data_IF_079043435580
#
_entry.id   IF_079043435580
#
_cell.length_a   1.000
_cell.length_b   1.000
_cell.length_c   1.000
_cell.angle_alpha   90.00
_cell.angle_beta   90.00
_cell.angle_gamma   90.00
#
_symmetry.space_group_name_H-M   'P 1'
#
loop_
_entity.id
_entity.type
_entity.pdbx_description
1 polymer ?
#
# COMPACT_ATOMS: atom_id res chain seq x y z
N UNK A 1 -1.35 -10.18 -22.11
CA UNK A 1 -0.48 -8.68 -21.87
C UNK A 1 0.29 -9.02 -20.27
N UNK A 2 1.50 -8.93 -19.88
CA UNK A 2 1.81 -8.77 -18.74
C UNK A 2 1.02 -7.86 -17.32
N UNK A 3 0.88 -8.40 -16.63
CA UNK A 3 -0.08 -7.04 -15.82
C UNK A 3 0.85 -5.86 -15.22
N UNK A 4 -0.17 -5.09 -14.54
CA UNK A 4 0.63 -3.55 -14.10
C UNK A 4 0.30 -3.82 -12.48
N UNK A 5 0.98 -2.62 -12.08
CA UNK A 5 1.28 -2.06 -10.72
C UNK A 5 0.52 -1.05 -10.39
N UNK A 6 -0.70 -1.15 -8.91
CA UNK A 6 -1.16 -0.10 -8.53
C UNK A 6 -0.80 -0.06 -7.02
N UNK A 7 -0.30 1.27 -6.80
CA UNK A 7 0.42 1.57 -5.48
C UNK A 7 -0.03 2.99 -5.07
N UNK A 8 -0.40 2.65 -3.89
CA UNK A 8 -1.52 3.44 -2.85
C UNK A 8 -0.33 3.98 -1.71
N UNK A 9 -0.56 5.22 -1.60
CA UNK A 9 0.42 5.54 -0.16
C UNK A 9 -0.32 6.55 0.40
N UNK A 10 -0.33 7.16 1.58
CA UNK A 10 -0.74 8.23 2.56
C UNK A 10 -0.38 8.27 3.92
N UNK A 11 -0.70 9.60 4.28
CA UNK A 11 -0.97 9.62 5.84
C UNK A 11 -1.66 8.73 6.83
N UNK A 12 -1.76 7.81 7.82
CA UNK A 12 -2.08 7.33 8.66
C UNK A 12 -3.62 8.16 8.86
N UNK A 13 -5.06 8.07 8.15
CA UNK A 13 -6.20 8.68 8.63
C UNK A 13 -6.62 9.33 7.67
N UNK A 14 -5.91 9.48 6.30
CA UNK A 14 -6.16 10.02 5.05
C UNK A 14 -6.99 9.33 3.94
N UNK A 15 -8.08 7.87 4.73
CA UNK A 15 -8.81 7.29 3.97
C UNK A 15 -8.09 6.12 2.73
N UNK A 16 -6.86 6.02 3.03
CA UNK A 16 -6.59 5.09 1.90
C UNK A 16 -7.27 3.70 1.75
N UNK A 17 -7.51 3.02 2.86
CA UNK A 17 -8.19 1.83 2.61
C UNK A 17 -9.56 1.65 2.08
N UNK A 18 -9.88 2.89 2.59
CA UNK A 18 -11.66 3.00 2.27
C UNK A 18 -11.80 3.06 0.70
N UNK A 19 -10.70 4.00 0.42
CA UNK A 19 -10.92 4.28 -1.29
C UNK A 19 -9.75 2.70 -2.06
N UNK A 20 -8.79 2.29 -1.46
CA UNK A 20 -8.80 0.94 -2.19
C UNK A 20 -10.00 0.11 -2.26
N UNK A 21 -10.47 -0.54 -1.10
CA UNK A 21 -11.35 -1.68 -0.38
C UNK A 21 -12.64 -0.84 -1.71
N UNK A 22 -12.72 0.60 -1.90
CA UNK A 22 -14.18 0.67 -2.62
C UNK A 22 -13.59 0.31 -4.28
N UNK A 23 -12.47 0.58 -5.17
CA UNK A 23 -11.83 0.03 -5.94
C UNK A 23 -11.82 -1.61 -6.52
N UNK A 24 -11.71 -2.04 -4.87
CA UNK A 24 -11.80 -3.95 -5.14
C UNK A 24 -13.19 -4.50 -4.99
N UNK A 25 -14.00 -3.78 -4.54
CA UNK A 25 -15.18 -4.04 -4.21
C UNK A 25 -16.04 -4.12 -5.71
N UNK A 26 -17.47 -4.58 -5.64
CA UNK A 26 -18.55 -4.73 -6.53
C UNK A 26 -18.10 -5.23 -7.88
N UNK A 27 -17.21 -6.18 -8.32
CA UNK A 27 -17.58 -6.57 -9.56
C UNK A 27 -15.39 -5.53 -10.47
N UNK A 28 -15.54 -4.93 -9.63
CA UNK A 28 -14.26 -4.06 -10.32
C UNK A 28 -12.68 -4.41 -10.43
N UNK A 29 -12.54 -5.27 -9.20
CA UNK A 29 -11.57 -6.52 -8.72
C UNK A 29 -11.39 -7.36 -10.45
N UNK A 30 -12.43 -7.93 -10.51
CA UNK A 30 -12.56 -8.73 -11.47
C UNK A 30 -12.01 -8.05 -13.12
N UNK A 31 -13.17 -7.26 -13.03
CA UNK A 31 -12.88 -6.13 -14.20
C UNK A 31 -11.56 -5.72 -15.02
N UNK A 32 -11.50 -5.38 -13.70
CA UNK A 32 -9.52 -4.92 -14.06
C UNK A 32 -8.62 -5.62 -13.71
N UNK A 33 -8.99 -7.08 -13.52
CA UNK A 33 -8.23 -7.84 -12.70
C UNK A 33 -6.99 -7.93 -11.84
N UNK A 34 -7.59 -7.44 -10.80
CA UNK A 34 -7.24 -6.76 -9.70
C UNK A 34 -6.95 -7.65 -8.46
N UNK A 35 -5.71 -7.92 -7.80
CA UNK A 35 -5.52 -8.44 -7.33
C UNK A 35 -4.24 -7.45 -5.98
N UNK A 36 -4.45 -7.94 -4.43
CA UNK A 36 -3.66 -7.49 -3.92
C UNK A 36 -2.09 -8.16 -3.84
N UNK A 37 -1.22 -7.60 -3.21
CA UNK A 37 -0.30 -8.41 -2.79
C UNK A 37 0.04 -8.75 -1.76
N UNK A 38 0.58 -10.50 -1.86
CA UNK A 38 0.25 -10.85 -0.83
C UNK A 38 1.70 -10.65 0.19
N UNK A 39 2.22 -9.72 1.22
CA UNK A 39 3.18 -9.79 2.09
C UNK A 39 3.65 -11.18 2.78
N UNK A 40 5.10 -11.16 2.67
CA UNK A 40 5.80 -11.68 3.55
C UNK A 40 6.07 -11.58 4.72
N UNK A 41 5.73 -12.38 6.38
CA UNK A 41 6.22 -11.90 7.60
C UNK A 41 6.92 -13.39 8.06
N UNK A 42 7.41 -12.94 9.13
CA UNK A 42 8.45 -13.43 9.87
C UNK A 42 7.86 -13.72 11.49
N UNK A 43 6.25 -13.04 11.63
CA UNK A 43 5.80 -13.47 12.72
C UNK A 43 4.47 -14.68 11.99
N UNK A 44 4.59 -15.57 13.41
CA UNK A 44 3.78 -16.62 13.35
C UNK A 44 2.30 -16.59 12.76
N UNK A 45 1.72 -17.64 12.29
CA UNK A 45 0.35 -17.41 11.73
C UNK A 45 -0.76 -17.12 13.17
N UNK A 46 -1.86 -16.45 13.07
CA UNK A 46 -2.67 -16.02 14.52
C UNK A 46 -4.09 -16.89 13.89
N UNK A 47 -4.71 -17.49 14.81
CA UNK A 47 -5.94 -17.79 14.04
C UNK A 47 -5.83 -19.07 13.39
N UNK A 48 -6.83 -19.03 12.48
CA UNK A 48 -6.91 -19.96 10.61
C UNK A 48 -6.20 -19.12 9.71
N UNK A 49 -5.24 -18.01 9.99
CA UNK A 49 -4.37 -17.92 8.74
C UNK A 49 -3.59 -18.43 8.17
N UNK A 50 -3.33 -18.93 6.73
CA UNK A 50 -2.83 -20.09 6.16
C UNK A 50 -1.40 -18.86 4.89
N UNK A 51 -0.59 -19.85 5.21
CA UNK A 51 0.36 -19.05 4.49
C UNK A 51 0.17 -19.51 2.77
N UNK A 52 0.31 -18.28 2.23
CA UNK A 52 -0.09 -18.12 0.69
C UNK A 52 -1.21 -17.29 0.54
N UNK A 53 -2.20 -17.27 1.77
CA UNK A 53 -3.38 -16.02 1.75
C UNK A 53 -3.72 -15.42 2.15
N UNK A 54 -2.96 -15.18 3.58
CA UNK A 54 -3.13 -13.99 4.76
C UNK A 54 -1.62 -13.50 4.40
N UNK A 55 -0.55 -14.11 4.39
CA UNK A 55 0.51 -13.82 4.44
C UNK A 55 1.16 -14.83 4.12
N UNK A 56 2.73 -14.88 3.58
CA UNK A 56 4.07 -16.60 3.56
C UNK A 56 4.62 -16.19 4.89
N UNK A 57 4.38 -16.91 5.18
CA UNK A 57 5.25 -16.59 6.97
C UNK A 57 6.24 -17.58 6.58
N UNK A 58 7.26 -16.92 7.17
CA UNK A 58 8.76 -17.06 7.13
C UNK A 58 9.21 -17.35 8.37
N UNK A 59 10.33 -18.10 8.92
CA UNK A 59 11.37 -17.91 10.27
C UNK A 59 11.47 -16.69 9.71
N UNK A 60 12.49 -16.21 11.02
CA UNK A 60 13.25 -14.47 11.51
C UNK A 60 14.42 -15.00 10.15
N UNK A 61 14.91 -16.10 10.29
CA UNK A 61 16.49 -16.61 9.85
C UNK A 61 16.28 -16.45 8.23
N UNK A 62 15.28 -17.22 7.79
CA UNK A 62 14.83 -17.37 6.18
C UNK A 62 14.26 -15.60 5.51
N UNK A 63 13.66 -14.67 6.51
CA UNK A 63 13.53 -13.71 6.03
C UNK A 63 14.66 -12.76 6.06
N UNK A 64 15.82 -12.82 6.83
CA UNK A 64 16.98 -12.37 6.62
C UNK A 64 17.73 -12.85 5.25
N UNK A 65 17.92 -14.19 5.48
CA UNK A 65 18.58 -14.68 4.28
C UNK A 65 17.86 -13.72 3.28
N UNK A 66 16.52 -13.81 2.98
CA UNK A 66 15.83 -13.17 1.76
C UNK A 66 16.40 -11.92 1.60
N UNK A 67 16.51 -11.19 2.56
CA UNK A 67 16.78 -9.40 2.34
C UNK A 67 18.50 -9.74 2.05
N UNK A 68 19.16 -10.26 2.63
CA UNK A 68 20.44 -10.73 1.89
C UNK A 68 20.72 -10.59 0.63
N UNK A 69 20.00 -11.90 -0.04
CA UNK A 69 19.84 -11.91 -1.67
C UNK A 69 19.05 -10.99 -2.16
N UNK A 70 18.40 -9.87 -1.56
CA UNK A 70 17.62 -8.75 -2.75
C UNK A 70 16.80 -9.48 -2.53
N UNK A 71 15.95 -10.02 -2.61
CA UNK A 71 14.98 -10.62 -2.74
C UNK A 71 13.15 -9.96 -2.43
N UNK A 72 13.45 -8.83 -1.93
CA UNK A 72 12.83 -8.22 -1.49
C UNK A 72 11.91 -7.12 -2.37
N UNK A 73 11.17 -6.55 -3.01
CA UNK A 73 10.60 -5.41 -3.15
C UNK A 73 10.64 -3.76 -2.42
N UNK A 74 10.19 -4.32 -1.07
CA UNK A 74 10.10 -3.61 -0.06
C UNK A 74 10.10 -4.39 1.20
N UNK A 75 10.60 -4.28 2.67
CA UNK A 75 10.87 -4.84 3.71
C UNK A 75 10.45 -3.80 4.89
N UNK A 76 9.97 -3.87 5.81
CA UNK A 76 10.07 -3.04 7.49
C UNK A 76 10.32 -4.12 8.46
N UNK A 77 11.32 -4.19 9.37
CA UNK A 77 10.96 -4.82 10.57
C UNK A 77 10.38 -3.60 11.51
N UNK A 78 8.77 -4.04 12.04
CA UNK A 78 8.31 -3.49 12.93
C UNK A 78 8.57 -3.35 14.56
N UNK A 79 9.19 -4.74 14.87
CA UNK A 79 9.46 -5.04 16.09
C UNK A 79 10.78 -6.04 15.95
N UNK A 80 11.59 -6.29 16.67
CA UNK A 80 12.74 -7.00 16.94
C UNK A 80 12.02 -8.33 16.34
N UNK A 81 13.02 -9.07 15.00
CA UNK A 81 12.47 -10.32 14.38
C UNK A 81 11.30 -10.22 14.05
N UNK A 82 10.12 -9.50 13.76
CA UNK A 82 9.06 -9.36 12.93
C UNK A 82 9.52 -8.30 11.89
N UNK A 83 9.23 -9.05 10.84
CA UNK A 83 9.57 -8.42 9.16
C UNK A 83 8.36 -8.79 8.78
N UNK A 84 8.32 -7.73 7.76
CA UNK A 84 7.07 -7.79 6.94
C UNK A 84 7.40 -7.27 5.82
N UNK A 85 7.10 -7.91 4.73
CA UNK A 85 7.95 -7.61 3.11
C UNK A 85 7.13 -8.19 2.05
N UNK A 86 7.36 -7.41 0.73
CA UNK A 86 6.66 -7.84 -0.49
C UNK A 86 8.10 -9.09 -1.28
N UNK A 87 7.69 -10.18 -1.46
CA UNK A 87 8.46 -11.14 -2.35
C UNK A 87 8.57 -10.55 -3.71
N UNK A 88 10.09 -10.34 -4.33
CA UNK A 88 9.66 -10.00 -5.94
C UNK A 88 9.04 -10.96 -6.46
N UNK A 89 9.74 -12.04 -6.34
CA UNK A 89 9.17 -13.39 -7.12
C UNK A 89 7.60 -13.60 -7.18
N UNK A 90 7.04 -13.18 -5.88
CA UNK A 90 5.37 -13.34 -5.94
C UNK A 90 5.06 -12.30 -6.80
N UNK A 91 5.76 -10.79 -6.95
CA UNK A 91 5.09 -10.21 -8.02
C UNK A 91 5.14 -10.26 -9.21
N UNK A 92 6.32 -10.41 -9.29
CA UNK A 92 6.65 -10.88 -10.90
C UNK A 92 5.79 -12.41 -11.58
N UNK A 93 5.57 -13.28 -10.41
CA UNK A 93 4.74 -14.24 -10.77
C UNK A 93 3.27 -13.71 -10.96
N UNK A 94 3.16 -13.01 -10.60
CA UNK A 94 1.45 -12.48 -10.58
C UNK A 94 0.96 -11.71 -12.14
N UNK A 95 2.48 -10.43 -12.41
CA UNK A 95 2.36 -10.03 -13.22
C UNK A 95 2.63 -10.60 -14.47
N UNK A 96 3.44 -11.84 -14.71
CA UNK A 96 3.64 -12.44 -15.71
C UNK A 96 2.25 -14.05 -15.76
N UNK A 97 1.69 -13.50 -14.77
CA UNK A 97 -0.12 -14.44 -14.85
C UNK A 97 -1.16 -13.40 -15.31
N UNK A 98 -0.74 -11.97 -15.98
CA UNK A 98 -1.78 -10.92 -16.19
C UNK A 98 -2.41 -10.12 -15.31
N UNK A 99 -2.00 -10.79 -13.74
CA UNK A 99 -2.32 -9.99 -12.84
C UNK A 99 -1.97 -8.50 -12.79
N UNK A 100 -3.18 -7.57 -12.36
CA UNK A 100 -2.68 -6.18 -11.82
C UNK A 100 -2.70 -6.26 -10.25
N UNK A 101 -1.27 -6.16 -9.52
CA UNK A 101 -0.98 -5.84 -8.57
C UNK A 101 -1.42 -4.80 -7.63
N UNK A 102 -2.42 -4.75 -7.02
CA UNK A 102 -2.41 -3.69 -5.77
C UNK A 102 -1.91 -3.99 -4.30
N UNK A 103 -0.79 -2.47 -3.96
CA UNK A 103 -0.09 -1.94 -3.15
C UNK A 103 -0.43 -1.54 -1.92
N UNK A 104 -0.81 -1.73 -0.69
CA UNK A 104 -0.98 -0.87 0.49
C UNK A 104 -0.01 -0.73 1.01
N UNK A 105 1.01 0.47 1.02
CA UNK A 105 2.39 0.63 1.13
C UNK A 105 2.53 2.05 1.71
N UNK A 106 3.39 2.35 2.68
CA UNK A 106 4.17 3.48 3.18
C UNK A 106 4.36 4.21 2.23
N UNK A 107 5.19 5.37 2.25
CA UNK A 107 5.36 6.44 0.95
C UNK A 107 7.12 5.94 0.62
N UNK A 108 7.58 5.46 1.85
CA UNK A 108 9.27 5.18 1.27
C UNK A 108 8.97 3.34 0.59
N UNK A 109 8.28 2.26 0.91
CA UNK A 109 7.92 1.66 0.30
C UNK A 109 6.90 1.65 -1.22
N UNK A 110 6.45 2.66 -1.37
CA UNK A 110 5.80 3.49 -2.49
C UNK A 110 7.30 3.63 -3.63
N UNK A 111 7.79 4.33 -3.19
CA UNK A 111 8.85 4.72 -4.20
C UNK A 111 10.01 3.68 -3.94
N UNK A 112 10.25 2.49 -3.87
CA UNK A 112 11.03 2.00 -3.70
C UNK A 112 10.26 0.79 -4.67
N UNK A 113 8.57 0.53 -5.26
CA UNK A 113 8.37 -0.30 -5.72
C UNK A 113 8.37 0.45 -7.01
N UNK A 114 8.07 2.36 -6.87
CA UNK A 114 8.10 2.57 -8.04
C UNK A 114 9.64 2.22 -9.08
N UNK A 115 10.26 2.53 -8.35
CA UNK A 115 12.02 2.84 -8.76
C UNK A 115 12.48 1.45 -9.74
N UNK A 116 11.86 0.66 -8.53
CA UNK A 116 12.04 -1.14 -9.59
C UNK A 116 11.27 -1.14 -11.00
N UNK A 117 10.00 -1.15 -10.80
CA UNK A 117 8.69 -1.34 -11.88
C UNK A 117 9.11 -0.30 -12.95
N UNK A 118 9.04 1.19 -12.74
CA UNK A 118 9.31 1.98 -13.83
C UNK A 118 7.89 2.69 -14.13
N UNK A 119 7.65 2.58 -15.33
CA UNK A 119 6.30 3.16 -16.26
C UNK A 119 5.42 1.54 -16.08
N UNK A 120 5.67 0.31 -15.67
CA UNK A 120 4.86 -0.65 -14.92
C UNK A 120 3.98 -0.46 -13.84
N UNK A 121 4.22 0.72 -13.01
CA UNK A 121 3.86 0.85 -11.99
C UNK A 121 3.11 2.50 -12.28
N UNK A 122 1.87 2.47 -11.30
CA UNK A 122 1.62 4.05 -11.17
C UNK A 122 1.11 4.35 -9.57
N UNK A 123 1.90 4.76 -9.43
CA UNK A 123 1.86 5.90 -7.78
C UNK A 123 0.53 6.60 -7.35
N UNK A 124 -0.20 6.18 -6.47
CA UNK A 124 -0.92 7.33 -6.38
C UNK A 124 -0.92 7.87 -4.68
N UNK A 125 -0.94 8.89 -4.36
CA UNK A 125 -0.83 9.46 -3.15
C UNK A 125 -2.26 9.65 -2.88
N UNK A 126 -2.70 9.39 -1.43
CA UNK A 126 -4.18 9.87 -1.07
C UNK A 126 -3.47 10.94 0.07
N UNK A 127 -4.25 12.39 -0.11
CA UNK A 127 -3.67 13.35 0.72
C UNK A 127 -5.60 13.29 1.46
N UNK A 128 -4.79 14.20 2.71
CA UNK A 128 -6.12 15.15 3.09
C UNK A 128 -6.42 16.47 2.85
N UNK A 129 -6.98 16.73 3.47
CA UNK A 129 -7.35 18.67 2.42
C UNK A 129 -6.32 19.50 3.40
N UNK A 130 -6.42 19.40 5.01
CA UNK A 130 -5.05 19.69 5.44
C UNK A 130 -4.65 18.98 6.59
N UNK A 131 -3.43 19.29 7.39
CA UNK A 131 -2.81 18.91 8.83
C UNK A 131 -4.16 18.78 9.62
N UNK A 132 -4.82 20.02 9.60
CA UNK A 132 -5.86 19.96 10.72
C UNK A 132 -7.06 19.11 10.62
N UNK A 133 -7.69 19.09 9.11
CA UNK A 133 -8.97 18.08 9.17
C UNK A 133 -7.91 16.79 9.54
N UNK A 134 -6.74 15.92 8.85
CA UNK A 134 -5.98 14.86 9.36
C UNK A 134 -6.32 14.83 10.88
N UNK A 135 -5.85 15.83 11.56
CA UNK A 135 -6.25 15.55 13.02
C UNK A 135 -7.48 15.07 13.70
N UNK A 136 -8.28 16.13 13.01
CA UNK A 136 -9.55 16.06 13.39
C UNK A 136 -9.84 14.04 13.11
N UNK A 137 -9.92 13.98 12.38
CA UNK A 137 -10.11 12.38 11.57
C UNK A 137 -9.27 11.32 12.83
N UNK A 138 -8.27 11.72 13.10
CA UNK A 138 -7.64 10.74 14.28
C UNK A 138 -7.99 10.85 15.43
N UNK A 139 -8.17 12.44 16.06
CA UNK A 139 -9.12 12.55 17.28
C UNK A 139 -10.28 11.65 17.64
N UNK A 140 -11.11 12.08 16.34
CA UNK A 140 -12.50 11.44 15.66
C UNK A 140 -12.46 9.92 15.95
N UNK A 141 -11.45 9.15 15.53
CA UNK A 141 -11.84 7.66 16.22
C UNK A 141 -11.69 7.48 17.28
N UNK A 142 -11.17 7.95 17.86
CA UNK A 142 -10.89 7.55 19.57
C UNK A 142 -10.27 6.63 19.94
N UNK A 143 -9.31 6.24 19.51
CA UNK A 143 -8.74 4.83 19.43
C UNK A 143 -7.24 5.01 20.14
N UNK A 144 -6.53 6.30 19.39
CA UNK A 144 -4.96 6.61 20.35
C UNK A 144 -5.33 7.99 21.51
N UNK A 145 -3.96 7.61 22.26
CA UNK A 145 -3.85 8.42 23.19
C UNK A 145 -3.37 9.74 22.30
N UNK A 146 -3.23 10.97 22.89
CA UNK A 146 -3.28 12.30 22.04
C UNK A 146 -1.71 12.53 22.05
N UNK A 147 -0.52 11.80 22.80
CA UNK A 147 0.55 11.93 22.45
C UNK A 147 1.14 11.05 21.24
N UNK A 148 0.15 9.78 20.65
CA UNK A 148 0.31 8.91 19.31
C UNK A 148 -0.52 9.37 18.63
N UNK A 149 -1.11 10.71 18.75
CA UNK A 149 -1.90 11.66 17.52
C UNK A 149 -0.50 12.49 17.49
N UNK A 150 -0.03 13.14 18.27
CA UNK A 150 0.99 14.09 17.52
C UNK A 150 2.05 13.45 16.87
N UNK A 151 2.50 12.12 17.07
CA UNK A 151 3.54 11.50 16.82
C UNK A 151 2.84 11.27 15.32
N UNK A 152 1.77 10.82 14.99
CA UNK A 152 1.40 10.52 13.48
C UNK A 152 1.22 12.16 12.52
N UNK A 153 0.63 12.66 13.26
CA UNK A 153 0.69 14.33 12.66
C UNK A 153 2.25 14.96 12.56
N UNK A 154 2.96 14.19 13.01
CA UNK A 154 4.78 14.73 12.43
C UNK A 154 4.95 13.71 12.24
N UNK A 155 4.82 12.67 11.64
CA UNK A 155 5.00 11.59 10.32
C UNK A 155 4.27 11.86 9.39
N UNK A 156 3.26 12.63 9.41
CA UNK A 156 1.66 12.95 8.26
C UNK A 156 2.86 13.93 7.57
N UNK A 157 2.97 15.19 7.82
CA UNK A 157 3.78 16.21 7.58
C UNK A 157 5.17 15.64 6.71
N UNK A 158 6.08 14.68 7.16
CA UNK A 158 6.92 13.61 6.31
C UNK A 158 6.57 13.42 4.92
N UNK A 159 5.39 12.35 5.14
CA UNK A 159 4.69 11.74 4.07
C UNK A 159 4.04 12.80 3.02
N UNK A 160 3.39 13.99 3.54
CA UNK A 160 3.20 14.73 2.75
C UNK A 160 3.66 15.32 1.68
N UNK A 161 5.32 15.78 2.30
CA UNK A 161 6.39 16.22 1.23
C UNK A 161 6.59 15.67 0.22
N UNK A 162 6.40 14.29 0.46
CA UNK A 162 7.04 13.21 -0.59
C UNK A 162 5.59 12.86 -1.42
N UNK A 163 4.87 13.79 -1.57
CA UNK A 163 3.96 13.84 -2.30
C UNK A 163 4.00 13.93 -3.74
N UNK A 164 4.82 15.07 -3.82
CA UNK A 164 5.76 15.65 -5.43
C UNK A 164 6.32 14.39 -6.13
N UNK A 165 6.31 12.66 -5.35
CA UNK A 165 7.16 12.33 -6.05
C UNK A 165 6.52 11.24 -6.65
N UNK A 166 5.27 11.79 -6.46
CA UNK A 166 4.15 10.43 -6.64
C UNK A 166 3.57 10.54 -8.39
N UNK A 167 3.44 9.88 -9.29
CA UNK A 167 2.57 10.26 -10.66
C UNK A 167 1.44 10.97 -10.41
N UNK A 168 0.31 10.09 -9.06
CA UNK A 168 -1.13 11.24 -8.93
C UNK A 168 -0.84 11.17 -7.88
N UNK A 169 -1.93 12.50 -7.26
CA UNK A 169 -2.54 12.90 -6.11
C UNK A 169 -3.72 13.07 -5.98
N UNK A 170 -4.66 12.40 -5.30
CA UNK A 170 -6.16 12.02 -4.98
C UNK A 170 -6.17 13.35 -3.57
N UNK A 171 -6.88 14.04 -3.74
CA UNK A 171 -7.01 14.97 -2.50
C UNK A 171 -8.35 14.33 -1.99
N UNK A 172 -8.39 13.45 -0.59
CA UNK A 172 -9.92 13.25 0.23
C UNK A 172 -10.18 14.56 1.09
N UNK A 173 -10.95 15.38 0.14
CA UNK A 173 -11.94 16.21 1.05
C UNK A 173 -13.15 15.60 0.85
N UNK A 174 -13.57 15.39 -0.15
CA UNK A 174 -15.35 14.52 -0.15
C UNK A 174 -14.74 13.04 -0.23
N UNK A 175 -15.23 11.87 0.32
CA UNK A 175 -15.04 10.12 0.40
C UNK A 175 -15.04 9.81 -1.31
N UNK A 176 -16.54 10.19 -1.53
CA UNK A 176 -17.29 9.60 -2.77
C UNK A 176 -16.44 10.45 -4.20
N UNK A 177 -16.24 11.85 -4.26
CA UNK A 177 -15.08 11.97 -5.33
C UNK A 177 -14.17 11.40 -5.36
N UNK A 178 -13.03 11.33 -3.99
CA UNK A 178 -12.13 10.90 -3.95
C UNK A 178 -11.88 9.00 -4.12
N UNK A 179 -12.70 8.37 -4.39
CA UNK A 179 -13.05 7.24 -4.60
C UNK A 179 -13.04 7.01 -5.83
N UNK A 180 -13.72 8.14 -7.04
CA UNK A 180 -13.90 7.90 -8.48
C UNK A 180 -13.18 8.32 -8.80
N UNK A 181 -12.50 9.39 -8.83
CA UNK A 181 -11.20 10.03 -9.08
C UNK A 181 -10.01 9.16 -9.12
N UNK A 182 -9.54 8.06 -8.13
CA UNK A 182 -8.67 7.69 -7.89
C UNK A 182 -9.11 6.07 -8.52
N UNK A 183 -10.53 5.43 -8.85
CA UNK A 183 -10.76 4.47 -9.97
C UNK A 183 -10.02 4.92 -11.36
N UNK A 184 -10.94 6.78 -11.68
CA UNK A 184 -10.64 7.12 -13.10
C UNK A 184 -8.97 6.74 -13.26
N UNK A 185 -8.02 7.37 -12.37
CA UNK A 185 -7.15 7.10 -12.49
C UNK A 185 -6.31 5.61 -12.50
N UNK A 186 -6.64 4.82 -11.92
CA UNK A 186 -6.47 3.17 -12.04
C UNK A 186 -6.96 2.47 -13.57
N UNK A 187 -8.26 2.55 -14.27
CA UNK A 187 -8.98 2.44 -15.66
C UNK A 187 -7.95 3.01 -16.73
N UNK A 188 -7.70 4.15 -16.69
CA UNK A 188 -6.59 5.18 -18.17
C UNK A 188 -5.76 4.64 -17.81
N UNK A 189 -4.92 4.36 -16.71
CA UNK A 189 -3.55 3.92 -16.76
C UNK A 189 -3.79 2.00 -16.89
N UNK A 190 -4.17 1.41 -16.48
CA UNK A 190 -4.67 -0.40 -17.42
C UNK A 190 -4.98 -0.33 -18.68
N UNK A 191 -5.61 0.94 -19.19
CA UNK A 191 -6.11 0.80 -20.47
C UNK A 191 -4.51 1.09 -21.78
N UNK A 192 -3.85 2.51 -21.32
CA UNK A 192 -2.83 2.39 -21.74
C UNK A 192 -1.68 1.16 -21.83
#
# INVERSE_FOLDING_TARGET
>A
MEGKLIIFAAPSGSGKSTIINSIMADGGAEELNLHFSISATSRAPRGEEKNGVEYFFLTPDEFREKIANDEFVEYEEVYTDKFYGTLKSQVDKQLAEGENVVFDVDVNGAMNIKKLYGNRALSIFIQPPSIEELRRRLENRATDAPEVIEQRIERAKYELAQAEHFDEVVINDNLEIAQVEALALVEDFLEE
#
